data_IF_659234011945
#
_entry.id   IF_659234011945
#
_cell.length_a   1.000
_cell.length_b   1.000
_cell.length_c   1.000
_cell.angle_alpha   90.00
_cell.angle_beta   90.00
_cell.angle_gamma   90.00
#
_symmetry.space_group_name_H-M   'P 1'
#
loop_
_entity.id
_entity.type
_entity.pdbx_description
1 polymer ?
#
# COMPACT_ATOMS: atom_id res chain seq x y z
N UNK A 1 13.86 45.04 26.20
CA UNK A 1 14.56 43.50 26.78
C UNK A 1 15.28 43.15 26.20
N UNK A 2 16.70 42.54 25.83
CA UNK A 2 17.53 42.48 25.51
C UNK A 2 18.01 41.00 25.02
N UNK A 3 18.62 40.52 23.61
CA UNK A 3 18.41 39.39 23.27
C UNK A 3 19.48 38.44 23.66
N UNK A 4 20.26 38.87 25.02
CA UNK A 4 20.53 37.62 25.69
C UNK A 4 19.77 37.23 26.62
N UNK A 5 18.23 37.64 26.66
CA UNK A 5 17.43 37.43 27.76
C UNK A 5 16.12 36.28 27.33
N UNK A 6 16.21 36.94 26.01
CA UNK A 6 15.39 36.12 25.05
C UNK A 6 16.27 34.88 24.63
N UNK A 7 17.40 34.48 24.13
CA UNK A 7 17.99 33.12 23.89
C UNK A 7 17.95 32.43 25.04
N UNK A 8 18.16 33.01 26.59
CA UNK A 8 18.16 32.39 27.37
C UNK A 8 16.93 31.50 27.79
N UNK A 9 15.63 32.05 27.49
CA UNK A 9 14.12 31.64 27.51
C UNK A 9 13.81 30.65 26.79
N UNK A 10 14.86 31.29 25.55
CA UNK A 10 14.15 30.19 24.37
C UNK A 10 15.28 28.62 24.65
N UNK A 11 16.10 29.08 25.02
CA UNK A 11 17.36 28.00 25.00
C UNK A 11 16.58 26.82 26.41
N UNK A 12 16.18 27.74 27.39
CA UNK A 12 15.57 26.76 28.57
C UNK A 12 13.87 26.25 28.42
N UNK A 13 12.96 26.91 26.69
CA UNK A 13 11.63 26.14 26.84
C UNK A 13 12.37 24.99 26.03
N UNK A 14 13.36 24.47 25.52
CA UNK A 14 13.76 22.93 24.73
C UNK A 14 13.47 21.64 25.57
N UNK A 15 12.09 21.34 25.53
CA UNK A 15 12.20 19.91 26.32
C UNK A 15 13.57 18.85 26.13
N UNK A 16 13.95 18.65 24.74
CA UNK A 16 14.62 17.78 24.39
C UNK A 16 16.34 17.89 24.49
N UNK A 17 16.57 18.52 25.69
CA UNK A 17 17.98 18.64 26.74
C UNK A 17 18.89 17.63 26.58
N UNK A 18 19.55 17.04 25.68
CA UNK A 18 20.50 15.82 26.00
C UNK A 18 20.93 15.40 27.04
N UNK A 19 21.20 16.84 28.55
CA UNK A 19 22.05 16.29 29.16
C UNK A 19 20.53 16.26 30.26
N UNK A 20 19.86 15.94 30.75
CA UNK A 20 18.45 16.00 31.62
C UNK A 20 17.79 14.35 31.78
N UNK A 21 18.05 13.53 30.54
CA UNK A 21 17.71 11.90 30.46
C UNK A 21 18.79 11.40 30.76
N UNK A 22 19.22 10.67 31.97
CA UNK A 22 19.96 9.79 31.89
C UNK A 22 19.45 8.28 31.92
N UNK A 23 19.42 8.19 30.51
CA UNK A 23 19.22 6.72 29.66
C UNK A 23 20.04 5.64 30.36
N UNK A 24 20.95 5.31 31.22
CA UNK A 24 21.54 4.58 31.49
C UNK A 24 20.90 3.53 32.29
N UNK A 25 19.94 4.33 32.69
CA UNK A 25 18.72 2.90 34.28
C UNK A 25 18.06 2.45 33.46
N UNK A 26 17.33 2.71 31.93
CA UNK A 26 15.93 1.83 31.50
C UNK A 26 17.08 1.14 30.48
N UNK A 27 17.93 1.07 30.14
CA UNK A 27 18.53 0.05 29.19
C UNK A 27 18.52 -1.25 30.03
N UNK A 28 19.15 -1.68 31.31
CA UNK A 28 19.30 -2.74 32.31
C UNK A 28 17.70 -3.16 32.20
N UNK A 29 17.06 -2.82 32.40
CA UNK A 29 15.24 -3.47 32.89
C UNK A 29 14.79 -3.68 31.42
N UNK A 30 14.72 -3.56 30.29
CA UNK A 30 14.55 -3.50 29.47
C UNK A 30 15.15 -4.57 28.72
N UNK A 31 16.18 -4.97 29.34
CA UNK A 31 16.76 -6.04 28.62
C UNK A 31 16.97 -7.46 29.56
N UNK A 32 16.42 -7.55 30.62
CA UNK A 32 16.11 -8.83 31.85
C UNK A 32 14.75 -9.12 31.68
N UNK A 33 14.08 -7.65 31.28
CA UNK A 33 12.70 -8.70 30.95
C UNK A 33 12.39 -9.46 29.46
N UNK A 34 13.17 -9.19 28.76
CA UNK A 34 13.75 -9.83 27.31
C UNK A 34 14.42 -10.93 27.62
N UNK A 35 15.37 -11.36 28.51
CA UNK A 35 15.69 -12.25 28.52
C UNK A 35 14.74 -13.34 29.60
N UNK A 36 13.82 -13.24 30.16
CA UNK A 36 12.85 -13.84 31.09
C UNK A 36 12.08 -14.30 30.64
N UNK A 37 11.80 -14.09 29.28
CA UNK A 37 10.60 -14.71 28.51
C UNK A 37 10.72 -16.29 28.32
N UNK A 38 10.34 -16.90 28.94
CA UNK A 38 10.20 -18.90 28.36
C UNK A 38 10.04 -18.64 27.10
N UNK A 39 10.96 -19.52 26.25
CA UNK A 39 10.78 -20.38 24.97
C UNK A 39 9.96 -21.12 24.86
N UNK A 40 8.35 -21.28 24.20
CA UNK A 40 8.21 -22.82 24.10
C UNK A 40 8.36 -23.51 23.56
N UNK A 41 8.78 -24.81 23.81
CA UNK A 41 9.43 -25.50 23.54
C UNK A 41 8.66 -26.27 22.06
N UNK A 42 9.50 -26.52 21.04
CA UNK A 42 8.47 -26.83 19.79
C UNK A 42 8.31 -28.51 19.78
N UNK A 43 6.78 -28.76 19.96
CA UNK A 43 6.87 -30.63 19.59
C UNK A 43 7.19 -30.74 18.35
N UNK A 44 7.84 -31.68 18.11
CA UNK A 44 8.35 -32.16 16.61
C UNK A 44 6.96 -33.19 16.73
N UNK A 45 6.00 -33.30 15.69
CA UNK A 45 4.63 -34.52 15.12
C UNK A 45 5.14 -35.04 14.04
N UNK A 46 6.02 -36.39 13.68
CA UNK A 46 6.15 -36.70 12.48
C UNK A 46 5.02 -37.30 12.16
N UNK A 47 4.60 -36.59 10.56
CA UNK A 47 3.98 -37.71 9.91
C UNK A 47 4.53 -37.77 8.55
N UNK A 48 4.56 -38.92 8.00
CA UNK A 48 4.47 -39.27 6.83
C UNK A 48 3.55 -39.71 6.34
N UNK A 49 3.64 -38.89 4.83
CA UNK A 49 2.67 -38.99 3.74
C UNK A 49 3.22 -38.84 2.74
N UNK A 50 3.43 -39.71 1.37
CA UNK A 50 3.32 -38.54 0.10
C UNK A 50 2.81 -38.24 -0.54
N UNK A 51 3.32 -36.96 -1.49
CA UNK A 51 2.42 -36.42 -1.93
C UNK A 51 2.93 -36.07 -3.75
N UNK A 52 2.72 -36.52 -4.70
CA UNK A 52 3.24 -35.94 -6.30
C UNK A 52 3.19 -34.51 -6.32
N UNK A 53 4.07 -34.38 -6.91
CA UNK A 53 4.54 -32.82 -7.69
C UNK A 53 3.28 -32.43 -8.55
N UNK A 54 2.91 -31.21 -7.68
CA UNK A 54 2.06 -30.19 -8.66
C UNK A 54 2.40 -28.83 -8.05
N UNK A 55 3.46 -28.36 -8.64
CA UNK A 55 3.80 -27.36 -8.60
C UNK A 55 2.91 -25.78 -8.11
N UNK A 56 2.26 -25.56 -7.31
CA UNK A 56 1.62 -24.16 -6.89
C UNK A 56 2.63 -23.26 -6.44
N UNK A 57 3.23 -22.36 -7.18
CA UNK A 57 4.45 -21.23 -6.93
C UNK A 57 3.57 -20.15 -6.09
N UNK A 58 3.46 -20.52 -4.74
CA UNK A 58 2.75 -18.88 -3.77
C UNK A 58 3.74 -18.16 -3.07
N UNK A 59 4.20 -17.27 -4.17
CA UNK A 59 4.95 -16.24 -3.82
C UNK A 59 4.59 -15.18 -2.49
N UNK A 60 5.50 -15.71 -1.44
CA UNK A 60 4.73 -14.76 -0.23
C UNK A 60 5.14 -13.26 -0.77
N UNK A 61 4.94 -12.41 -1.19
CA UNK A 61 4.92 -10.90 -1.22
C UNK A 61 5.22 -10.48 0.15
N UNK A 62 6.63 -9.87 0.64
CA UNK A 62 7.15 -9.62 1.50
C UNK A 62 6.24 -8.06 1.54
N UNK A 63 5.08 -7.67 2.58
CA UNK A 63 4.85 -6.28 2.73
C UNK A 63 6.19 -5.55 2.78
N UNK A 64 6.45 -4.05 2.09
CA UNK A 64 7.05 -3.17 2.59
C UNK A 64 6.48 -2.27 3.56
N UNK A 65 6.74 -1.64 4.69
CA UNK A 65 6.46 -0.90 5.11
C UNK A 65 6.14 0.55 5.01
N UNK A 66 5.22 0.72 3.99
CA UNK A 66 4.80 2.28 3.67
C UNK A 66 4.52 3.44 4.74
N UNK A 67 5.71 4.06 5.17
CA UNK A 67 5.30 5.51 6.19
C UNK A 67 4.73 6.39 5.29
N UNK A 68 3.50 6.47 5.46
CA UNK A 68 2.71 7.55 4.85
C UNK A 68 3.09 8.75 5.64
N UNK A 69 3.70 9.74 4.93
CA UNK A 69 3.65 10.90 5.68
C UNK A 69 2.50 11.72 5.51
N UNK A 70 2.20 12.28 6.61
CA UNK A 70 1.28 12.81 6.95
C UNK A 70 0.68 14.30 6.35
N UNK A 71 0.27 14.63 5.31
CA UNK A 71 -0.15 15.94 4.81
C UNK A 71 -0.96 16.24 4.75
N UNK A 72 -1.65 17.50 6.37
CA UNK A 72 -2.41 18.00 5.99
C UNK A 72 -3.32 18.96 5.02
N UNK A 73 -3.95 18.64 4.30
CA UNK A 73 -4.89 19.99 3.50
C UNK A 73 -6.44 20.03 3.75
N UNK A 74 -6.85 20.74 4.42
CA UNK A 74 -8.33 21.74 4.66
C UNK A 74 -8.70 21.50 3.40
N UNK A 75 -9.61 20.95 2.64
CA UNK A 75 -10.37 20.98 1.56
C UNK A 75 -12.14 21.60 1.57
N UNK A 76 -12.47 22.28 2.12
CA UNK A 76 -13.70 23.01 2.02
C UNK A 76 -14.36 22.67 0.47
N UNK A 77 -15.82 21.51 0.74
CA UNK A 77 -16.50 21.29 -0.33
C UNK A 77 -17.79 22.61 -0.71
N UNK A 78 -17.54 22.48 -1.93
CA UNK A 78 -19.21 23.23 -2.84
C UNK A 78 -18.53 23.19 -3.83
N UNK A 79 -18.88 22.44 -4.90
CA UNK A 79 -18.85 22.58 -6.22
C UNK A 79 -19.95 21.85 -7.31
N UNK A 80 -20.48 21.90 -8.40
CA UNK A 80 -21.96 20.73 -8.68
C UNK A 80 -21.52 19.84 -9.92
N UNK A 81 -22.23 18.76 -9.73
CA UNK A 81 -22.26 17.51 -10.50
C UNK A 81 -21.90 17.87 -12.14
N UNK A 82 -20.52 17.44 -12.57
CA UNK A 82 -20.75 17.36 -14.09
C UNK A 82 -20.50 15.91 -14.71
N UNK A 83 -22.31 15.43 -15.28
CA UNK A 83 -21.88 14.19 -15.91
C UNK A 83 -20.62 14.21 -16.79
N UNK A 84 -19.56 13.56 -16.57
CA UNK A 84 -18.18 13.61 -17.53
C UNK A 84 -18.39 11.95 -18.05
N UNK A 85 -18.35 12.16 -19.31
CA UNK A 85 -18.34 10.67 -20.18
C UNK A 85 -17.06 8.97 -19.26
N UNK A 86 -17.30 8.31 -18.56
CA UNK A 86 -17.05 7.71 -18.24
C UNK A 86 -15.26 6.79 -18.60
N UNK A 87 -15.45 7.37 -19.98
CA UNK A 87 -13.88 6.78 -20.29
C UNK A 87 -12.96 7.71 -20.39
N UNK A 88 -13.21 8.77 -20.46
CA UNK A 88 -12.16 10.10 -20.48
C UNK A 88 -11.94 10.15 -18.79
N UNK A 89 -12.58 10.04 -17.49
CA UNK A 89 -11.78 10.55 -16.69
C UNK A 89 -10.83 9.33 -16.09
N UNK A 90 -11.08 8.22 -16.57
CA UNK A 90 -9.85 6.86 -16.07
C UNK A 90 -8.45 6.99 -17.33
N UNK A 91 -8.81 8.01 -18.36
CA UNK A 91 -7.67 8.19 -19.41
C UNK A 91 -6.75 8.78 -18.56
N UNK A 92 -7.40 9.92 -18.13
CA UNK A 92 -6.61 11.39 -17.29
C UNK A 92 -6.10 10.88 -15.66
N UNK A 93 -6.30 10.24 -14.77
CA UNK A 93 -5.79 9.32 -13.79
C UNK A 93 -4.41 8.78 -14.64
N UNK A 94 -4.50 7.60 -15.63
CA UNK A 94 -4.02 7.04 -16.33
C UNK A 94 -2.43 7.93 -16.73
N UNK A 95 -2.37 9.40 -17.35
CA UNK A 95 -1.77 10.16 -18.03
C UNK A 95 -0.61 11.05 -16.90
N UNK A 96 -1.04 10.69 -14.77
CA UNK A 96 -0.68 11.40 -14.28
C UNK A 96 0.90 10.36 -13.61
N UNK A 97 0.72 9.35 -14.11
CA UNK A 97 1.67 7.88 -13.52
C UNK A 97 3.07 7.55 -14.52
N UNK A 98 3.63 7.11 -14.19
CA UNK A 98 4.77 7.36 -15.19
C UNK A 98 4.85 6.56 -15.84
N UNK A 99 4.33 5.52 -16.11
CA UNK A 99 3.94 4.52 -17.56
C UNK A 99 5.22 3.67 -17.89
N UNK A 100 5.95 2.98 -17.10
CA UNK A 100 7.01 2.09 -17.39
C UNK A 100 6.87 0.71 -17.37
N UNK A 101 7.35 0.60 -18.66
CA UNK A 101 6.94 -1.20 -18.77
C UNK A 101 8.60 -1.59 -18.98
N UNK A 102 8.67 -2.69 -18.63
CA UNK A 102 9.98 -3.67 -19.13
C UNK A 102 9.78 -4.35 -20.71
N UNK A 103 10.62 -3.56 -21.44
CA UNK A 103 10.41 -4.53 -22.59
C UNK A 103 11.39 -6.06 -22.68
N UNK A 104 11.21 -6.60 -22.01
CA UNK A 104 12.11 -8.08 -22.14
C UNK A 104 10.93 -9.21 -21.84
N UNK A 105 10.89 -10.54 -22.52
CA UNK A 105 9.94 -11.41 -22.60
C UNK A 105 10.17 -12.06 -21.33
N UNK A 106 8.96 -12.67 -20.39
CA UNK A 106 9.33 -13.10 -19.47
C UNK A 106 8.92 -12.31 -18.31
N UNK A 107 8.82 -11.03 -18.05
CA UNK A 107 8.37 -10.36 -17.58
C UNK A 107 6.71 -9.85 -17.13
N UNK A 108 5.91 -10.15 -16.07
CA UNK A 108 5.14 -9.49 -15.85
C UNK A 108 4.60 -8.47 -14.58
N UNK A 109 3.78 -7.69 -14.75
CA UNK A 109 3.04 -7.24 -13.66
C UNK A 109 2.65 -8.34 -12.49
N UNK A 110 2.69 -8.30 -11.13
CA UNK A 110 2.45 -9.47 -10.20
C UNK A 110 1.71 -8.88 -8.81
N UNK A 111 1.98 -7.09 -8.80
CA UNK A 111 1.16 -6.34 -8.04
C UNK A 111 1.27 -4.86 -8.15
N UNK A 112 0.04 -3.68 -8.35
CA UNK A 112 -0.21 -2.79 -8.44
C UNK A 112 -1.25 -2.63 -7.16
N UNK A 113 -0.59 -1.05 -6.98
CA UNK A 113 -1.27 0.20 -6.05
C UNK A 113 -1.17 1.33 -6.35
N UNK A 114 -2.45 2.00 -5.71
CA UNK A 114 -2.24 3.75 -5.73
C UNK A 114 -2.21 4.06 -7.15
N UNK A 115 -2.30 3.50 -8.41
CA UNK A 115 -2.36 3.46 -9.65
C UNK A 115 -2.76 5.27 -10.08
N UNK A 116 -3.98 5.36 -8.94
CA UNK A 116 -5.49 6.71 -9.21
C UNK A 116 -4.33 7.83 -8.32
N UNK A 117 -3.37 7.70 -7.52
CA UNK A 117 -2.95 8.52 -6.83
C UNK A 117 -1.47 9.25 -7.17
N UNK A 118 -0.66 10.27 -6.37
CA UNK A 118 -0.04 10.88 -6.96
C UNK A 118 1.29 10.22 -6.27
N UNK A 119 1.85 8.92 -5.61
CA UNK A 119 2.19 7.89 -5.65
C UNK A 119 1.41 6.29 -5.56
N UNK A 120 2.30 5.47 -5.45
CA UNK A 120 2.00 3.85 -5.64
C UNK A 120 3.18 2.99 -6.13
N UNK A 121 3.00 1.75 -6.25
CA UNK A 121 3.70 1.05 -6.93
C UNK A 121 3.24 0.04 -8.11
N UNK A 122 4.22 -0.76 -8.88
CA UNK A 122 3.91 -1.67 -9.59
C UNK A 122 5.00 -2.88 -9.38
N UNK A 123 4.66 -3.73 -8.84
CA UNK A 123 5.87 -5.22 -8.77
C UNK A 123 5.54 -5.83 -9.99
N UNK A 124 6.80 -6.13 -10.86
CA UNK A 124 7.27 -6.81 -11.98
C UNK A 124 7.95 -7.98 -11.36
N UNK A 125 7.58 -9.37 -12.06
CA UNK A 125 8.42 -10.69 -11.99
C UNK A 125 8.84 -11.47 -13.28
N UNK A 126 9.77 -11.82 -13.03
CA UNK A 126 10.15 -12.99 -14.13
C UNK A 126 10.99 -14.23 -13.44
N UNK A 127 10.28 -15.16 -12.80
CA UNK A 127 11.05 -16.30 -11.89
C UNK A 127 11.04 -15.62 -10.54
N UNK A 128 12.22 -15.96 -10.56
CA UNK A 128 12.52 -15.66 -9.14
C UNK A 128 13.14 -13.98 -8.98
N UNK A 129 13.01 -13.34 -10.17
CA UNK A 129 13.74 -12.21 -10.33
C UNK A 129 12.01 -11.26 -10.02
N UNK A 130 12.18 -10.14 -8.37
CA UNK A 130 11.55 -8.98 -8.41
C UNK A 130 11.99 -8.06 -8.65
N UNK A 131 11.27 -6.98 -9.54
CA UNK A 131 11.95 -5.73 -9.39
C UNK A 131 10.45 -4.70 -9.20
N UNK A 132 11.02 -3.69 -8.09
CA UNK A 132 9.61 -2.96 -7.67
C UNK A 132 10.09 -1.68 -8.18
N UNK A 133 8.55 -0.88 -8.96
CA UNK A 133 8.99 0.07 -9.44
C UNK A 133 7.47 1.12 -8.55
N UNK A 134 8.65 2.17 -7.88
CA UNK A 134 7.46 2.87 -6.94
C UNK A 134 7.62 4.18 -7.52
N UNK A 135 6.23 5.16 -7.66
CA UNK A 135 6.45 6.51 -7.78
C UNK A 135 6.02 7.10 -6.76
N UNK A 136 6.45 8.63 -6.49
CA UNK A 136 6.50 9.75 -6.13
C UNK A 136 5.86 10.91 -6.70
N UNK A 137 5.21 11.84 -5.46
CA UNK A 137 5.32 13.57 -5.94
C UNK A 137 6.67 13.69 -6.06
N UNK A 138 7.39 14.81 -7.06
CA UNK A 138 8.50 15.48 -7.47
C UNK A 138 8.98 16.01 -6.27
N UNK A 139 8.02 16.98 -5.51
CA UNK A 139 8.36 17.34 -4.48
C UNK A 139 8.81 16.60 -3.48
N UNK A 140 9.01 15.40 -3.37
CA UNK A 140 9.81 14.23 -2.00
C UNK A 140 11.05 13.58 -3.03
N UNK A 141 11.35 14.56 -4.03
CA UNK A 141 12.09 13.96 -4.46
C UNK A 141 13.87 14.18 -3.58
N UNK A 142 13.81 15.54 -3.19
CA UNK A 142 15.00 16.15 -2.40
C UNK A 142 14.84 15.37 -1.15
N UNK A 143 14.19 14.84 -0.37
CA UNK A 143 13.98 14.29 1.17
C UNK A 143 14.41 12.75 0.74
N UNK A 144 14.04 12.13 -0.10
CA UNK A 144 14.64 10.80 -0.97
C UNK A 144 15.70 11.00 -1.03
N UNK A 145 16.22 11.42 -2.09
CA UNK A 145 17.73 11.52 -2.27
C UNK A 145 18.72 11.83 -1.30
N UNK A 146 18.14 12.56 -0.59
CA UNK A 146 19.27 12.66 0.62
C UNK A 146 18.98 11.42 1.77
N UNK A 147 18.01 10.95 2.01
CA UNK A 147 18.06 9.70 2.48
C UNK A 147 18.73 8.62 2.01
N UNK A 148 18.84 8.33 0.52
CA UNK A 148 19.59 7.33 0.13
C UNK A 148 21.03 7.58 -0.10
N UNK A 149 21.72 8.92 0.22
CA UNK A 149 22.83 9.51 0.63
C UNK A 149 23.55 8.84 2.00
N UNK A 150 22.99 8.33 2.88
CA UNK A 150 23.37 7.75 3.65
C UNK A 150 23.52 5.86 3.73
N UNK A 151 22.90 5.58 2.48
CA UNK A 151 22.59 4.13 1.74
C UNK A 151 24.13 3.74 1.21
N UNK A 152 24.67 4.78 0.29
CA UNK A 152 25.91 4.45 -0.50
C UNK A 152 26.29 6.13 -1.39
N UNK A 153 27.42 6.50 -2.13
CA UNK A 153 27.80 7.26 -2.68
C UNK A 153 26.98 7.16 -4.03
N UNK A 154 26.22 7.83 -4.47
CA UNK A 154 25.44 7.63 -5.61
C UNK A 154 26.29 7.33 -6.99
N UNK A 155 25.93 6.48 -7.84
CA UNK A 155 26.43 6.44 -9.47
C UNK A 155 25.30 7.07 -10.41
N UNK A 156 26.02 7.58 -11.22
CA UNK A 156 25.36 8.16 -12.86
C UNK A 156 24.66 6.94 -13.39
N UNK A 157 22.94 6.74 -13.13
CA UNK A 157 22.52 5.70 -14.38
C UNK A 157 21.25 6.07 -15.14
N UNK A 158 20.94 5.90 -15.90
CA UNK A 158 19.85 5.72 -16.49
C UNK A 158 18.48 4.14 -16.32
N UNK A 159 17.49 4.26 -16.87
CA UNK A 159 16.16 3.62 -17.01
C UNK A 159 15.97 4.09 -18.42
N UNK A 160 16.37 3.12 -19.23
CA UNK A 160 15.75 3.77 -20.87
C UNK A 160 16.23 4.78 -20.87
N UNK A 161 15.76 5.79 -21.39
CA UNK A 161 15.74 7.56 -21.69
C UNK A 161 15.86 7.91 -20.47
N UNK A 162 15.62 8.00 -19.44
CA UNK A 162 15.67 8.29 -17.96
C UNK A 162 16.70 8.33 -17.20
N UNK A 163 16.95 9.76 -16.75
CA UNK A 163 18.50 9.94 -16.05
C UNK A 163 17.81 9.70 -14.44
N UNK A 164 19.15 9.32 -13.97
CA UNK A 164 19.34 9.15 -12.16
C UNK A 164 19.74 8.35 -11.30
N UNK A 165 19.89 8.54 -10.02
CA UNK A 165 21.35 7.85 -9.36
C UNK A 165 20.88 6.61 -9.49
N UNK A 166 22.09 5.91 -9.54
CA UNK A 166 22.15 4.47 -8.38
C UNK A 166 22.65 4.32 -7.30
N UNK A 167 21.90 3.50 -6.43
CA UNK A 167 22.41 3.18 -4.77
C UNK A 167 22.45 1.85 -4.52
N UNK A 168 23.45 1.68 -3.87
CA UNK A 168 23.96 0.22 -3.37
C UNK A 168 23.14 0.15 -1.81
N UNK A 169 22.40 -1.08 -1.72
CA UNK A 169 21.97 -1.06 -0.67
C UNK A 169 22.74 -2.45 0.35
N UNK A 170 23.03 -3.19 -0.89
CA UNK A 170 23.74 -4.66 -0.52
C UNK A 170 25.05 -4.87 -1.82
N UNK A 171 26.21 -5.22 -1.50
CA UNK A 171 26.55 -5.01 -2.94
C UNK A 171 26.70 -5.84 -3.83
N UNK A 172 25.96 -7.19 -3.06
CA UNK A 172 25.61 -8.66 -3.69
C UNK A 172 24.44 -8.50 -4.46
N UNK A 173 22.94 -8.02 -3.91
CA UNK A 173 21.44 -8.40 -4.30
C UNK A 173 21.03 -7.46 -4.25
N UNK A 174 21.37 -6.02 -3.57
CA UNK A 174 20.23 -4.87 -3.82
C UNK A 174 20.56 -3.83 -3.94
N UNK A 175 20.01 -3.16 -4.92
CA UNK A 175 20.11 -2.29 -6.02
C UNK A 175 19.24 -1.25 -6.15
N UNK A 176 18.99 0.05 -6.17
CA UNK A 176 18.04 0.51 -6.81
C UNK A 176 18.65 1.76 -7.58
N UNK A 177 17.28 2.36 -8.67
CA UNK A 177 17.85 3.48 -9.51
C UNK A 177 16.65 4.18 -8.99
N UNK A 178 16.77 5.58 -8.57
CA UNK A 178 16.10 6.67 -8.40
C UNK A 178 16.11 7.68 -9.20
N UNK A 179 15.24 7.41 -10.28
CA UNK A 179 14.98 8.69 -11.64
C UNK A 179 14.85 9.97 -11.32
N UNK A 180 15.40 10.86 -11.76
CA UNK A 180 15.17 12.38 -11.70
C UNK A 180 13.68 12.57 -11.93
N UNK A 181 13.26 13.48 -11.39
CA UNK A 181 11.71 14.23 -11.89
C UNK A 181 11.71 14.39 -13.07
N UNK A 182 10.40 13.59 -13.41
CA UNK A 182 9.73 14.12 -14.71
C UNK A 182 8.13 14.43 -14.97
N UNK A 183 7.52 15.15 -15.36
CA UNK A 183 5.99 14.94 -15.36
C UNK A 183 5.30 15.30 -13.90
N UNK A 184 5.87 15.51 -12.68
CA UNK A 184 5.38 15.70 -11.62
C UNK A 184 5.89 15.06 -10.53
N UNK A 185 6.18 13.74 -11.23
CA UNK A 185 6.71 12.65 -10.41
C UNK A 185 8.35 11.84 -10.62
N UNK A 186 8.77 11.70 -9.55
CA UNK A 186 9.89 10.85 -9.41
C UNK A 186 9.80 9.08 -9.54
N UNK A 187 10.18 8.09 -10.09
CA UNK A 187 10.27 6.72 -9.90
C UNK A 187 11.29 6.36 -9.13
N UNK A 188 11.45 5.58 -7.95
CA UNK A 188 12.80 4.58 -7.54
C UNK A 188 12.11 3.41 -8.36
N UNK A 189 13.13 2.63 -8.48
CA UNK A 189 13.28 1.19 -9.44
C UNK A 189 14.25 0.13 -8.33
N UNK A 190 13.81 -0.73 -7.45
CA UNK A 190 14.71 -1.46 -6.44
C UNK A 190 14.51 -2.99 -7.02
N UNK A 191 15.60 -3.35 -6.79
CA UNK A 191 15.86 -4.91 -6.74
C UNK A 191 16.38 -5.47 -5.69
N UNK A 192 15.37 -6.05 -4.64
CA UNK A 192 16.12 -7.06 -3.29
C UNK A 192 15.15 -7.96 -3.29
N UNK A 193 14.68 -8.43 -3.71
CA UNK A 193 13.57 -10.16 -3.79
C UNK A 193 14.47 -10.53 -4.80
N UNK A 194 14.74 -12.15 -4.79
CA UNK A 194 15.54 -13.03 -5.84
C UNK A 194 17.28 -12.85 -6.00
N UNK A 195 17.83 -13.53 -7.07
CA UNK A 195 18.96 -13.99 -7.31
C UNK A 195 19.60 -12.74 -8.13
N UNK A 196 19.67 -11.49 -7.40
CA UNK A 196 20.12 -10.27 -8.34
C UNK A 196 21.20 -10.19 -8.30
N UNK A 197 22.18 -9.77 -9.25
CA UNK A 197 23.24 -9.51 -9.30
C UNK A 197 23.72 -7.79 -9.66
N UNK A 198 24.73 -7.56 -9.69
CA UNK A 198 24.89 -5.79 -10.14
C UNK A 198 25.01 -6.05 -12.32
N UNK A 199 25.27 -7.01 -12.53
CA UNK A 199 25.29 -6.83 -14.00
C UNK A 199 23.94 -7.47 -14.42
N UNK A 200 23.09 -8.87 -13.90
CA UNK A 200 21.56 -8.08 -13.81
C UNK A 200 20.26 -7.01 -13.90
N UNK A 201 21.11 -6.36 -12.76
CA UNK A 201 20.34 -5.40 -12.49
C UNK A 201 20.40 -3.86 -13.66
N UNK A 202 22.14 -3.97 -14.09
CA UNK A 202 22.67 -3.39 -15.22
C UNK A 202 21.70 -3.54 -16.54
N UNK A 203 21.89 -5.05 -16.60
CA UNK A 203 21.06 -5.15 -17.79
C UNK A 203 19.62 -5.09 -18.26
N UNK A 204 18.71 -5.42 -16.92
CA UNK A 204 17.81 -4.69 -17.09
C UNK A 204 16.93 -3.48 -17.38
N UNK A 205 18.09 -2.20 -16.95
CA UNK A 205 17.46 -0.92 -16.82
C UNK A 205 17.69 -0.48 -18.58
N UNK A 206 18.11 -0.67 -19.39
CA UNK A 206 17.92 -0.27 -20.49
C UNK A 206 16.81 -0.69 -21.31
N UNK A 207 16.37 -2.06 -21.03
CA UNK A 207 14.82 -2.54 -20.92
C UNK A 207 13.94 -1.56 -20.66
N UNK A 208 13.90 -0.72 -19.87
CA UNK A 208 12.52 -0.35 -19.17
C UNK A 208 12.23 1.31 -20.24
N UNK A 209 11.42 1.10 -20.60
CA UNK A 209 10.93 2.04 -21.32
C UNK A 209 9.62 2.79 -21.19
N UNK A 210 9.22 4.04 -21.24
CA UNK A 210 8.15 4.60 -20.98
C UNK A 210 7.19 5.14 -21.85
N UNK A 211 6.31 4.73 -22.01
CA UNK A 211 4.60 4.14 -22.59
C UNK A 211 3.74 5.06 -22.36
N UNK A 212 2.78 5.37 -23.68
CA UNK A 212 1.59 5.83 -23.59
C UNK A 212 0.52 5.22 -22.98
N UNK A 213 -0.45 5.43 -22.17
CA UNK A 213 -1.22 4.94 -21.44
C UNK A 213 -2.08 3.60 -21.80
N UNK A 214 -2.42 3.74 -23.46
CA UNK A 214 -3.20 2.46 -23.93
C UNK A 214 -2.39 1.01 -23.94
N UNK A 215 -1.15 1.55 -24.24
CA UNK A 215 -0.12 0.67 -24.38
C UNK A 215 0.63 0.22 -23.06
N UNK A 216 0.56 0.76 -21.57
CA UNK A 216 0.69 0.25 -20.48
C UNK A 216 -0.86 -0.34 -20.06
N UNK A 217 -1.43 0.05 -20.51
CA UNK A 217 -2.97 -0.34 -19.71
C UNK A 217 -3.10 -1.97 -20.60
N UNK A 218 -3.09 -1.98 -21.99
CA UNK A 218 -2.98 -3.23 -22.67
C UNK A 218 -1.69 -4.29 -22.06
N UNK A 219 -0.81 -3.78 -21.55
CA UNK A 219 0.33 -5.31 -21.03
C UNK A 219 -0.17 -5.47 -19.50
N UNK A 220 -1.14 -5.13 -19.30
CA UNK A 220 -1.55 -5.42 -17.75
C UNK A 220 -2.17 -6.90 -18.06
N UNK A 221 -1.87 -7.59 -16.97
CA UNK A 221 -2.27 -9.40 -17.34
C UNK A 221 -3.96 -9.35 -16.29
N UNK A 222 -4.43 -10.22 -16.66
CA UNK A 222 -5.80 -10.51 -16.06
C UNK A 222 -5.89 -10.45 -14.76
N UNK A 223 -5.12 -10.95 -14.22
CA UNK A 223 -4.87 -10.64 -12.59
C UNK A 223 -4.83 -8.99 -12.02
N UNK A 224 -4.56 -8.08 -13.24
CA UNK A 224 -4.47 -6.74 -12.62
C UNK A 224 -5.94 -6.34 -12.86
N UNK A 225 -6.48 -5.67 -12.27
CA UNK A 225 -8.01 -4.89 -12.38
C UNK A 225 -8.03 -3.86 -12.84
N UNK A 226 -7.54 -3.25 -14.19
CA UNK A 226 -7.80 -2.37 -14.94
C UNK A 226 -9.40 -1.25 -14.72
N UNK A 227 -9.60 -0.26 -15.54
CA UNK A 227 -10.64 0.28 -15.54
C UNK A 227 -11.59 -0.07 -16.09
N UNK A 228 -11.50 -1.22 -17.58
CA UNK A 228 -12.49 -1.48 -18.20
C UNK A 228 -13.29 -2.86 -17.51
N UNK A 229 -11.87 -3.29 -16.28
CA UNK A 229 -12.27 -4.65 -15.76
C UNK A 229 -13.09 -4.21 -14.31
N UNK A 230 -13.06 -3.19 -13.36
CA UNK A 230 -13.85 -2.64 -12.74
C UNK A 230 -15.30 -3.47 -12.29
N UNK A 231 -16.23 -2.95 -12.90
CA UNK A 231 -17.54 -3.41 -12.82
C UNK A 231 -17.72 -5.07 -12.41
N UNK A 232 -16.81 -5.70 -13.57
CA UNK A 232 -16.58 -7.30 -13.22
C UNK A 232 -16.12 -7.52 -11.88
N UNK A 233 -15.29 -7.58 -11.63
CA UNK A 233 -14.03 -7.76 -10.76
C UNK A 233 -14.42 -7.41 -9.30
N UNK A 234 -15.66 -5.72 -9.02
CA UNK A 234 -16.70 -5.50 -8.29
C UNK A 234 -17.89 -6.41 -8.08
N UNK A 235 -18.54 -7.03 -8.77
CA UNK A 235 -19.61 -8.28 -8.95
C UNK A 235 -18.55 -8.97 -8.23
N UNK A 236 -17.70 -9.63 -8.74
CA UNK A 236 -17.48 -10.95 -8.33
C UNK A 236 -16.47 -10.52 -7.08
N UNK A 237 -16.22 -9.81 -6.09
CA UNK A 237 -15.47 -9.42 -4.82
C UNK A 237 -17.11 -9.37 -3.67
N UNK A 238 -18.22 -8.69 -4.23
CA UNK A 238 -19.47 -8.51 -4.14
C UNK A 238 -20.47 -9.78 -3.62
N UNK A 239 -20.51 -10.39 -4.72
CA UNK A 239 -21.08 -11.74 -4.79
C UNK A 239 -21.82 -11.99 -3.20
N UNK A 240 -21.02 -12.59 -2.72
CA UNK A 240 -21.12 -13.36 -1.22
C UNK A 240 -21.39 -11.83 0.09
N UNK A 241 -21.03 -11.08 -0.15
CA UNK A 241 -20.83 -9.53 0.82
C UNK A 241 -22.39 -8.97 0.94
N UNK A 242 -22.78 -9.13 1.86
CA UNK A 242 -23.86 -7.99 2.34
C UNK A 242 -23.47 -6.63 2.14
N UNK A 243 -24.70 -5.60 1.21
CA UNK A 243 -24.05 -4.73 0.46
C UNK A 243 -25.29 -3.63 1.59
N UNK A 244 -24.08 -2.48 2.30
CA UNK A 244 -25.01 -1.50 3.03
C UNK A 244 -25.86 -0.84 1.65
N UNK A 245 -27.35 -0.22 2.28
CA UNK A 245 -28.56 0.61 1.60
C UNK A 245 -27.36 1.85 0.85
N UNK A 246 -28.12 1.87 -0.36
CA UNK A 246 -27.71 2.87 -1.09
C UNK A 246 -26.05 2.58 -1.54
N UNK A 247 -25.28 1.55 -1.33
CA UNK A 247 -23.99 1.56 -1.70
C UNK A 247 -24.01 1.65 -3.59
N UNK A 248 -23.69 2.28 -3.80
CA UNK A 248 -23.13 2.41 -5.76
C UNK A 248 -22.10 2.17 -6.10
N UNK A 249 -22.23 0.96 -6.33
CA UNK A 249 -21.09 -0.09 -7.26
C UNK A 249 -20.25 1.15 -8.16
N UNK A 250 -21.11 1.81 -9.00
CA UNK A 250 -20.03 2.97 -9.42
C UNK A 250 -19.65 3.78 -8.95
N UNK A 251 -19.25 4.08 -7.77
CA UNK A 251 -18.38 5.45 -7.39
C UNK A 251 -17.07 4.37 -7.17
N UNK A 252 -16.68 2.63 -7.45
CA UNK A 252 -15.94 2.32 -7.62
C UNK A 252 -14.59 2.52 -9.00
N UNK A 253 -15.73 3.21 -9.87
CA UNK A 253 -14.72 3.80 -10.88
C UNK A 253 -13.52 4.43 -10.90
N UNK A 254 -13.43 4.98 -9.64
CA UNK A 254 -12.27 6.09 -9.05
C UNK A 254 -11.15 5.51 -8.57
N UNK A 255 -11.08 3.99 -8.22
CA UNK A 255 -10.05 3.54 -7.69
C UNK A 255 -8.93 3.00 -8.39
N UNK A 256 -8.81 3.38 -9.65
CA UNK A 256 -7.88 3.29 -11.24
C UNK A 256 -7.35 1.53 -10.90
N UNK A 257 -6.54 1.12 -11.51
CA UNK A 257 -5.63 0.08 -11.62
C UNK A 257 -5.42 -0.51 -10.47
N UNK A 258 -5.39 -1.32 -10.09
CA UNK A 258 -5.00 -2.52 -8.99
C UNK A 258 -4.74 -3.50 -9.16
N UNK A 259 -3.85 -4.46 -8.05
CA UNK A 259 -4.42 -6.09 -8.42
C UNK A 259 -5.09 -6.59 -7.89
N UNK A 260 -5.59 -7.64 -7.40
CA UNK A 260 -7.24 -7.93 -7.02
C UNK A 260 -7.10 -7.82 -5.62
N UNK A 261 -5.41 -7.90 -5.16
CA UNK A 261 -5.70 -7.91 -3.94
C UNK A 261 -6.45 -6.45 -3.47
N UNK A 262 -5.27 -5.33 -3.64
CA UNK A 262 -5.66 -4.14 -3.35
C UNK A 262 -6.94 -3.58 -4.09
N UNK A 263 -7.62 -4.59 -5.13
CA UNK A 263 -8.93 -4.17 -5.32
C UNK A 263 -9.65 -4.34 -4.19
N UNK A 264 -9.65 -5.54 -3.93
CA UNK A 264 -10.37 -5.77 -2.90
C UNK A 264 -10.51 -5.35 -1.82
N UNK A 265 -9.55 -4.87 -1.21
CA UNK A 265 -8.85 -3.89 -0.21
C UNK A 265 -9.76 -2.90 0.12
N UNK A 266 -9.62 -2.05 -1.16
CA UNK A 266 -10.57 -0.47 -1.49
C UNK A 266 -11.94 -1.01 -1.45
N UNK A 267 -12.38 -1.88 -2.58
CA UNK A 267 -14.17 -2.22 -2.76
C UNK A 267 -14.54 -2.88 -1.15
N UNK A 268 -13.93 -3.42 -0.50
CA UNK A 268 -14.44 -3.60 1.05
C UNK A 268 -14.17 -3.01 1.82
N UNK A 269 -13.40 -2.16 1.99
CA UNK A 269 -12.82 -0.83 2.85
C UNK A 269 -14.48 0.26 2.62
N UNK A 270 -14.80 0.47 1.30
CA UNK A 270 -15.82 0.82 1.42
C UNK A 270 -17.06 0.57 1.74
N UNK A 271 -17.10 -0.86 1.47
CA UNK A 271 -18.54 -1.87 2.20
C UNK A 271 -18.48 -1.50 3.34
N UNK A 272 -17.35 -1.64 4.03
CA UNK A 272 -17.23 -1.28 5.62
C UNK A 272 -17.77 0.30 6.49
N UNK A 273 -16.70 1.03 5.32
CA UNK A 273 -17.13 1.68 6.28
C UNK A 273 -18.54 2.76 5.73
N UNK A 274 -19.49 2.17 4.87
CA UNK A 274 -20.69 2.16 4.33
C UNK A 274 -21.75 1.82 5.85
N UNK A 275 -21.10 0.36 6.24
CA UNK A 275 -21.82 -0.21 7.11
C UNK A 275 -21.88 0.54 8.25
N UNK A 276 -20.09 1.08 8.77
CA UNK A 276 -20.24 1.74 9.80
C UNK A 276 -21.14 3.01 9.71
N UNK A 277 -21.50 3.67 9.13
CA UNK A 277 -22.04 4.95 8.77
C UNK A 277 -23.77 4.34 9.27
N UNK A 278 -24.05 3.71 8.03
CA UNK A 278 -25.07 2.65 9.03
C UNK A 278 -25.60 2.69 9.92
N UNK A 279 -24.67 2.29 10.75
CA UNK A 279 -24.77 1.41 12.65
C UNK A 279 -25.01 3.51 13.30
N UNK A 280 -23.79 4.06 12.99
CA UNK A 280 -24.01 5.36 13.23
C UNK A 280 -25.18 6.08 13.23
N UNK A 281 -25.71 6.48 12.37
CA UNK A 281 -26.94 6.64 11.41
C UNK A 281 -28.19 6.42 12.64
N UNK A 282 -28.19 4.52 12.44
CA UNK A 282 -29.39 3.78 12.74
C UNK A 282 -29.15 4.43 14.21
N UNK A 283 -28.17 4.47 15.31
CA UNK A 283 -28.36 4.95 16.50
C UNK A 283 -28.65 5.87 17.15
N UNK A 284 -28.21 6.97 16.24
CA UNK A 284 -28.54 8.53 16.17
C UNK A 284 -30.14 8.86 15.78
N UNK A 285 -30.72 7.87 15.13
CA UNK A 285 -32.44 7.95 14.69
C UNK A 285 -33.32 6.79 15.73
N UNK A 286 -32.32 5.88 16.91
CA UNK A 286 -32.96 5.11 17.81
C UNK A 286 -33.57 4.04 16.22
N UNK A 287 -33.14 3.92 15.39
CA UNK A 287 -33.87 2.65 14.42
C UNK A 287 -32.75 1.36 15.00
N UNK A 288 -33.52 0.60 15.92
CA UNK A 288 -32.86 -1.03 16.21
C UNK A 288 -32.61 -1.68 14.90
N UNK A 289 -33.98 -1.67 13.98
CA UNK A 289 -33.46 -2.90 12.73
C UNK A 289 -32.86 -2.60 11.92
N UNK A 290 -32.28 -0.78 11.85
CA UNK A 290 -31.21 -0.85 10.83
C UNK A 290 -30.19 -1.09 11.84
N UNK A 291 -29.58 -0.68 12.88
CA UNK A 291 -28.41 -1.14 13.79
C UNK A 291 -27.70 -3.03 13.44
N UNK A 292 -29.08 -3.55 14.10
CA UNK A 292 -28.97 -5.02 13.82
C UNK A 292 -28.61 -5.28 12.57
N UNK A 293 -29.42 -5.25 11.47
CA UNK A 293 -28.94 -4.90 10.20
C UNK A 293 -27.43 -4.98 10.03
N UNK A 294 -26.71 -3.62 10.41
CA UNK A 294 -25.29 -3.19 9.93
C UNK A 294 -24.36 -4.31 11.01
N UNK A 295 -24.65 -4.96 12.26
CA UNK A 295 -24.35 -5.14 13.07
C UNK A 295 -23.91 -6.39 12.42
N UNK A 296 -25.02 -7.76 12.28
CA UNK A 296 -25.37 -8.69 11.25
C UNK A 296 -24.72 -8.61 10.19
N UNK A 297 -24.28 -7.84 9.27
CA UNK A 297 -23.46 -7.84 8.12
C UNK A 297 -22.09 -7.50 8.48
N UNK A 298 -21.26 -6.96 8.95
CA UNK A 298 -20.35 -6.56 9.62
C UNK A 298 -19.61 -8.21 10.15
N UNK A 299 -20.33 -8.51 11.20
CA UNK A 299 -19.99 -9.45 12.05
C UNK A 299 -20.10 -10.82 11.14
N UNK A 300 -20.86 -10.97 9.94
CA UNK A 300 -20.86 -12.04 9.01
C UNK A 300 -19.37 -11.88 8.30
N UNK A 301 -18.37 -11.05 8.50
CA UNK A 301 -17.21 -10.65 7.76
C UNK A 301 -16.72 -11.57 7.20
N UNK A 302 -16.04 -12.41 8.42
CA UNK A 302 -15.41 -14.02 8.60
C UNK A 302 -16.04 -15.01 7.19
N UNK A 303 -16.67 -14.73 6.79
CA UNK A 303 -17.52 -15.49 5.70
C UNK A 303 -17.15 -15.08 4.20
N UNK A 304 -17.16 -13.92 4.37
CA UNK A 304 -17.02 -13.59 3.02
C UNK A 304 -15.29 -13.97 2.45
N UNK A 305 -15.90 -14.41 1.20
CA UNK A 305 -14.99 -15.80 0.40
C UNK A 305 -13.40 -14.48 0.22
N UNK A 306 -13.79 -13.12 0.04
CA UNK A 306 -12.70 -12.45 -0.59
C UNK A 306 -11.99 -12.20 0.69
N UNK A 307 -12.62 -11.57 1.90
CA UNK A 307 -11.53 -11.78 2.74
C UNK A 307 -10.93 -12.60 3.38
N UNK A 308 -11.09 -14.33 3.36
CA UNK A 308 -10.74 -15.53 3.41
C UNK A 308 -9.58 -16.03 2.54
N UNK A 309 -9.92 -15.51 1.15
CA UNK A 309 -8.80 -15.09 0.00
C UNK A 309 -7.53 -14.49 0.58
N UNK A 310 -8.40 -13.08 0.38
CA UNK A 310 -7.46 -12.05 0.89
C UNK A 310 -6.04 -12.54 2.54
N UNK A 311 -6.87 -12.80 3.31
CA UNK A 311 -5.84 -13.63 4.79
C UNK A 311 -4.82 -14.28 4.22
N UNK A 312 -5.04 -14.98 3.18
CA UNK A 312 -3.78 -16.06 2.63
C UNK A 312 -2.60 -14.68 1.92
N UNK A 313 -2.77 -13.68 1.72
CA UNK A 313 -2.23 -12.99 0.59
C UNK A 313 -1.56 -11.88 1.62
N UNK A 314 -2.02 -11.46 2.66
CA UNK A 314 -1.02 -10.46 3.37
C UNK A 314 -2.47 -10.42 4.42
N UNK A 315 -2.26 -9.19 5.41
CA UNK A 315 -2.60 -9.02 6.83
C UNK A 315 -4.05 -8.15 6.77
N UNK A 316 -4.37 -7.34 5.63
CA UNK A 316 -5.19 -6.94 5.35
C UNK A 316 -6.83 -7.08 6.24
N UNK A 317 -6.98 -8.37 5.70
CA UNK A 317 -8.03 -9.29 6.30
C UNK A 317 -8.24 -9.49 7.76
N UNK A 318 -7.12 -9.09 8.03
CA UNK A 318 -7.45 -9.67 10.02
C UNK A 318 -7.60 -7.89 10.52
N UNK A 319 -6.62 -7.20 10.03
CA UNK A 319 -7.40 -5.27 10.28
C UNK A 319 -8.80 -5.65 10.53
N UNK A 320 -9.19 -5.45 9.14
CA UNK A 320 -10.71 -5.38 8.97
C UNK A 320 -11.85 -6.57 10.25
N UNK A 321 -11.53 -7.64 9.83
CA UNK A 321 -12.06 -8.15 10.90
C UNK A 321 -12.08 -7.91 12.28
N UNK A 322 -11.23 -7.17 13.30
CA UNK A 322 -10.95 -6.63 13.78
C UNK A 322 -12.16 -5.43 14.15
N UNK A 323 -12.16 -4.25 12.95
CA UNK A 323 -12.99 -3.43 13.17
C UNK A 323 -14.25 -4.00 13.07
N UNK A 324 -14.80 -5.29 11.84
CA UNK A 324 -15.59 -5.65 12.24
C UNK A 324 -16.86 -6.13 13.37
N UNK A 325 -15.38 -6.74 13.97
CA UNK A 325 -15.93 -7.73 15.34
C UNK A 325 -16.32 -6.34 15.89
N UNK A 326 -15.72 -5.65 16.29
CA UNK A 326 -16.59 -4.53 17.28
C UNK A 326 -17.54 -3.81 16.75
N UNK A 327 -18.13 -3.61 15.45
CA UNK A 327 -19.22 -3.57 14.71
C UNK A 327 -20.05 -4.51 15.39
N UNK A 328 -19.65 -5.80 15.03
CA UNK A 328 -21.00 -6.96 15.00
C UNK A 328 -20.96 -6.51 17.34
N UNK A 329 -19.77 -6.21 17.52
CA UNK A 329 -20.39 -5.93 18.91
C UNK A 329 -21.31 -4.84 19.03
N UNK A 330 -21.68 -3.57 18.54
CA UNK A 330 -22.62 -2.63 18.45
C UNK A 330 -21.95 -1.44 18.58
N UNK A 331 -20.32 -1.49 18.45
CA UNK A 331 -19.80 -0.11 19.09
C UNK A 331 -19.45 -0.06 17.47
N UNK A 332 -19.13 1.82 17.53
CA UNK A 332 -18.55 2.42 16.63
C UNK A 332 -16.82 2.66 16.68
N UNK A 333 -15.66 1.94 15.98
CA UNK A 333 -14.25 2.00 16.26
C UNK A 333 -14.15 3.45 15.92
N UNK A 334 -13.28 3.89 16.43
CA UNK A 334 -12.85 5.33 17.00
C UNK A 334 -12.08 5.65 15.82
N UNK A 335 -10.77 4.65 14.80
CA UNK A 335 -10.60 4.99 13.92
C UNK A 335 -10.23 4.50 12.43
N UNK A 336 -11.84 3.96 12.41
CA UNK A 336 -12.08 2.73 11.36
C UNK A 336 -11.67 3.95 9.63
N UNK A 337 -11.77 4.95 9.82
CA UNK A 337 -11.95 6.31 8.94
C UNK A 337 -10.24 5.98 8.36
N UNK A 338 -9.23 5.69 9.24
CA UNK A 338 -8.22 6.07 8.72
C UNK A 338 -7.81 4.00 8.19
N UNK A 339 -8.38 3.25 8.70
CA UNK A 339 -7.90 1.91 8.71
C UNK A 339 -8.61 1.86 7.97
N UNK A 340 -9.60 1.76 7.50
CA UNK A 340 -10.25 1.66 6.13
C UNK A 340 -9.97 2.80 4.71
N UNK A 341 -9.61 3.47 5.27
CA UNK A 341 -9.60 4.43 3.99
C UNK A 341 -10.84 5.16 3.45
N UNK A 342 -11.54 5.68 4.31
CA UNK A 342 -12.86 5.81 4.52
C UNK A 342 -12.70 7.45 3.77
N UNK A 343 -13.58 7.95 2.71
CA UNK A 343 -13.86 8.95 1.93
C UNK A 343 -14.74 10.53 2.95
#
# INVERSE_FOLDING_TARGET
MNDDRLDRLVRDADPYRPDLIDLRGAEHELLEEIMSMPVPLSQKRRYLVPIGAAAALVGVIGLGAVSRMQTDTDYKAGGPAVSASKSGLTLQATESSPRLLIDEPGWAPTDVSGFADHSGDIFWAKGDLVLDMTWYPASAYQSYYADRLHVSKPALGKAGDWQGNIFTYTEDKDYAIMLRPRDGIFVELRVSQGPWTKATFDALLPKIKQVDAKTWLAAMPAAIVTPDRIESSAREILADVPVPPGFDVGSLDGIGTNSKYHFGARVIGQVGCAWIAELQRAKNTDDDAAAEKATDAMGSSHDWQILKWMAGEGAWAQGFWQIADEVAGGHVPRDYRTDLECA
#
